data_IF_268590016687
#
_entry.id   IF_268590016687
#
_cell.length_a   1.000
_cell.length_b   1.000
_cell.length_c   1.000
_cell.angle_alpha   90.00
_cell.angle_beta   90.00
_cell.angle_gamma   90.00
#
_symmetry.space_group_name_H-M   'P 1'
#
loop_
_entity.id
_entity.type
_entity.pdbx_description
1 polymer ?
#
# COMPACT_ATOMS: atom_id res chain seq x y z
N UNK A 1 -9.71 -3.82 20.62
CA UNK A 1 -8.51 -3.90 19.52
C UNK A 1 -7.57 -3.52 19.91
N UNK A 2 -6.45 -4.46 19.71
CA UNK A 2 -5.44 -4.25 20.20
C UNK A 2 -4.17 -3.59 18.84
N UNK A 3 -3.98 -2.43 18.75
CA UNK A 3 -3.01 -2.17 17.57
C UNK A 3 -1.12 -1.76 18.16
N UNK A 4 -0.24 -2.55 17.45
CA UNK A 4 0.86 -2.77 17.51
C UNK A 4 1.76 -2.00 16.15
N UNK A 5 2.28 -1.17 17.00
CA UNK A 5 2.92 -0.07 15.65
C UNK A 5 4.86 -0.70 15.51
N UNK A 6 5.23 -1.03 14.86
CA UNK A 6 6.52 -1.37 14.30
C UNK A 6 6.69 -0.15 13.23
N UNK A 7 8.58 -0.23 13.33
CA UNK A 7 9.27 0.94 11.91
C UNK A 7 8.49 0.47 10.69
N UNK A 8 8.38 -0.52 10.34
CA UNK A 8 8.11 -1.74 9.69
C UNK A 8 6.75 -2.10 8.88
N UNK A 9 6.27 -2.29 9.82
CA UNK A 9 4.56 -3.11 10.17
C UNK A 9 3.65 -2.04 10.93
N UNK A 10 2.43 -2.61 10.35
CA UNK A 10 1.39 -2.14 11.66
C UNK A 10 0.88 -3.32 11.83
N UNK A 11 0.59 -3.77 12.87
CA UNK A 11 -0.22 -5.29 13.56
C UNK A 11 -1.79 -4.76 14.00
N UNK A 12 -2.79 -5.64 13.55
CA UNK A 12 -4.18 -5.19 14.23
C UNK A 12 -4.79 -6.56 14.82
N UNK A 13 -4.59 -6.82 16.19
CA UNK A 13 -5.66 -7.71 16.61
C UNK A 13 -7.08 -7.60 17.29
N UNK A 14 -7.56 -8.26 16.91
CA UNK A 14 -8.80 -8.49 17.34
C UNK A 14 -9.28 -9.58 17.71
N UNK A 15 -10.50 -9.62 19.12
CA UNK A 15 -11.13 -10.87 19.42
C UNK A 15 -12.37 -11.04 18.70
N UNK A 16 -12.66 -12.31 18.41
CA UNK A 16 -14.15 -12.79 17.25
C UNK A 16 -13.13 -13.54 16.18
N UNK A 17 -14.52 -13.98 16.05
CA UNK A 17 -13.87 -14.91 14.23
C UNK A 17 -14.05 -13.77 13.60
N UNK A 18 -13.28 -14.12 11.49
CA UNK A 18 -13.86 -13.45 10.78
C UNK A 18 -14.55 -13.77 10.44
N UNK A 19 -15.52 -13.01 9.84
CA UNK A 19 -16.95 -13.10 9.11
C UNK A 19 -16.34 -12.59 7.39
N UNK A 20 -16.78 -13.65 6.43
CA UNK A 20 -17.11 -14.71 6.40
C UNK A 20 -16.06 -16.14 6.41
N UNK A 21 -15.80 -16.09 7.36
CA UNK A 21 -14.68 -17.37 7.53
C UNK A 21 -13.41 -16.93 6.81
N UNK A 22 -13.68 -16.67 5.28
CA UNK A 22 -11.91 -16.48 4.58
C UNK A 22 -12.15 -14.98 4.01
N UNK A 23 -10.95 -14.69 3.72
CA UNK A 23 -10.75 -13.43 3.82
C UNK A 23 -10.58 -13.09 2.08
N UNK A 24 -10.21 -14.38 0.92
CA UNK A 24 -10.32 -14.92 -0.15
C UNK A 24 -11.82 -14.40 -0.88
N UNK A 25 -13.51 -14.75 -0.22
CA UNK A 25 -14.19 -14.57 0.01
C UNK A 25 -15.04 -13.29 -0.24
N UNK A 26 -14.30 -12.60 0.80
CA UNK A 26 -14.17 -11.18 0.89
C UNK A 26 -14.03 -10.46 -0.75
N UNK A 27 -12.51 -11.05 -1.11
CA UNK A 27 -12.01 -10.17 -1.58
C UNK A 27 -13.05 -10.20 -3.32
N UNK A 28 -13.07 -11.71 -3.87
CA UNK A 28 -14.32 -12.31 -4.64
C UNK A 28 -15.41 -11.73 -5.08
N UNK A 29 -16.47 -11.29 -3.98
CA UNK A 29 -17.41 -11.16 -3.84
C UNK A 29 -17.29 -9.09 -4.33
N UNK A 30 -16.40 -8.38 -3.85
CA UNK A 30 -16.47 -7.21 -4.27
C UNK A 30 -18.13 -6.50 -3.58
N UNK A 31 -18.62 -7.32 -2.77
CA UNK A 31 -20.05 -6.75 -2.16
C UNK A 31 -20.02 -6.36 -0.87
N UNK A 32 -21.06 -5.36 -0.34
CA UNK A 32 -20.79 -5.19 1.15
C UNK A 32 -21.56 -6.44 1.99
N UNK A 33 -20.72 -6.83 3.02
CA UNK A 33 -20.86 -7.54 3.90
C UNK A 33 -22.39 -7.34 4.11
N UNK A 34 -22.92 -8.61 3.97
CA UNK A 34 -24.40 -8.98 4.24
C UNK A 34 -24.52 -8.68 6.11
N UNK A 35 -23.60 -9.42 6.68
CA UNK A 35 -23.66 -9.69 8.15
C UNK A 35 -22.43 -8.78 8.79
N UNK A 36 -22.65 -7.86 9.54
CA UNK A 36 -22.04 -7.56 10.36
C UNK A 36 -22.61 -7.85 12.29
N UNK A 37 -21.14 -8.30 12.90
CA UNK A 37 -21.61 -9.07 14.14
C UNK A 37 -22.51 -7.68 15.09
N UNK A 38 -22.30 -6.65 14.72
CA UNK A 38 -23.16 -5.38 15.21
C UNK A 38 -23.91 -4.91 14.29
N UNK A 39 -24.90 -4.85 13.88
CA UNK A 39 -25.55 -3.86 13.22
C UNK A 39 -25.70 -2.55 13.57
N UNK A 40 -26.29 -2.31 14.77
CA UNK A 40 -26.55 -0.88 15.26
C UNK A 40 -25.49 -0.08 15.18
N UNK A 41 -23.60 -0.78 15.60
CA UNK A 41 -22.34 0.08 15.07
C UNK A 41 -21.97 0.09 14.02
N UNK A 42 -22.21 -1.05 13.28
CA UNK A 42 -22.41 -0.59 11.70
C UNK A 42 -22.56 0.82 10.84
N UNK A 43 -24.01 0.53 11.44
CA UNK A 43 -25.20 1.55 11.18
C UNK A 43 -24.52 3.16 11.29
N UNK A 44 -24.37 3.17 12.83
CA UNK A 44 -23.95 4.61 13.49
C UNK A 44 -22.49 4.87 12.64
N UNK A 45 -21.71 3.94 12.49
CA UNK A 45 -20.75 4.52 11.66
C UNK A 45 -20.49 4.23 10.35
N UNK A 46 -21.47 3.96 9.27
CA UNK A 46 -22.20 4.60 7.93
C UNK A 46 -22.64 6.20 8.07
N UNK A 47 -23.77 6.11 9.05
CA UNK A 47 -23.92 7.63 9.21
C UNK A 47 -23.06 8.71 9.32
N UNK A 48 -22.04 7.89 10.44
CA UNK A 48 -20.63 8.96 10.37
C UNK A 48 -20.07 9.00 9.49
N UNK A 49 -20.15 8.80 8.19
CA UNK A 49 -19.13 8.45 7.40
C UNK A 49 -17.72 7.76 7.79
N UNK A 50 -17.76 7.03 8.52
CA UNK A 50 -15.92 6.12 9.03
C UNK A 50 -15.51 5.66 8.16
N UNK A 51 -17.05 4.53 7.63
CA UNK A 51 -17.18 3.30 6.57
C UNK A 51 -17.93 3.12 5.78
N UNK A 52 -17.86 2.65 4.22
CA UNK A 52 -18.38 2.60 3.28
C UNK A 52 -19.27 1.94 3.22
N UNK A 53 -20.84 1.93 2.57
CA UNK A 53 -21.99 0.98 2.28
C UNK A 53 -21.66 0.23 0.86
N UNK A 54 -20.73 0.60 0.22
CA UNK A 54 -20.05 -0.09 -0.83
C UNK A 54 -19.20 -0.99 -0.27
N UNK A 55 -19.31 -2.14 -0.13
CA UNK A 55 -17.97 -3.21 0.71
C UNK A 55 -17.04 -3.53 -0.41
N UNK A 56 -15.68 -3.65 0.48
CA UNK A 56 -14.71 -4.08 -0.39
C UNK A 56 -13.59 -2.79 0.47
N UNK A 57 -13.90 -3.15 1.61
CA UNK A 57 -12.81 -2.18 2.47
C UNK A 57 -11.59 -3.20 2.55
N UNK A 58 -11.67 -4.30 2.82
CA UNK A 58 -10.53 -5.30 2.44
C UNK A 58 -9.85 -5.02 0.87
N UNK A 59 -10.47 -5.33 0.13
CA UNK A 59 -10.40 -5.20 -1.16
C UNK A 59 -9.78 -4.10 -1.59
N UNK A 60 -10.01 -2.95 -1.33
CA UNK A 60 -9.41 -1.72 -1.35
C UNK A 60 -8.07 -1.64 -0.53
N UNK A 61 -8.05 -2.31 0.62
CA UNK A 61 -6.31 -2.31 1.44
C UNK A 61 -5.49 -2.88 0.64
N UNK A 62 -6.32 -4.50 -0.29
CA UNK A 62 -4.94 -5.23 -0.92
C UNK A 62 -4.69 -4.51 -2.36
N UNK A 63 -5.67 -3.96 -3.14
CA UNK A 63 -5.37 -3.39 -3.93
C UNK A 63 -4.62 -1.73 -4.03
N UNK A 64 -5.00 -1.16 -2.79
CA UNK A 64 -3.93 -0.17 -2.20
C UNK A 64 -2.71 -0.64 -2.07
N UNK A 65 -1.98 -1.26 -1.29
CA UNK A 65 -1.15 -2.10 -1.23
C UNK A 65 -0.35 -2.77 -2.64
N UNK A 66 -1.30 -3.25 -3.40
CA UNK A 66 -0.74 -3.86 -5.02
C UNK A 66 -0.27 -2.52 -5.43
N UNK A 67 -1.29 -1.13 -5.51
CA UNK A 67 -0.56 -0.12 -6.19
C UNK A 67 0.70 0.73 -5.73
N UNK A 68 1.20 0.29 -4.68
CA UNK A 68 1.95 0.74 -3.91
C UNK A 68 3.25 -0.14 -3.92
N UNK A 69 3.57 -1.36 -4.79
CA UNK A 69 4.02 -2.47 -5.10
C UNK A 69 4.78 -3.10 -4.05
N UNK A 70 3.66 -2.89 -2.56
CA UNK A 70 4.20 -3.30 -1.13
C UNK A 70 3.60 -5.03 -1.00
N UNK A 71 4.16 -5.77 -0.04
CA UNK A 71 3.40 -6.83 0.41
C UNK A 71 2.15 -6.82 0.63
N UNK A 72 0.87 -7.79 0.12
CA UNK A 72 -0.43 -7.32 0.55
C UNK A 72 -0.46 -7.73 2.26
N UNK A 73 -1.87 -7.00 2.74
CA UNK A 73 -1.95 -7.36 3.86
C UNK A 73 -2.45 -8.89 4.29
N UNK A 74 -1.19 -9.08 5.53
CA UNK A 74 -1.69 -10.60 5.91
C UNK A 74 -2.67 -10.87 7.22
N UNK A 75 -3.65 -11.68 6.67
CA UNK A 75 -4.75 -11.87 7.78
C UNK A 75 -3.91 -13.45 8.51
N UNK A 76 -3.85 -13.42 9.55
CA UNK A 76 -4.03 -14.54 10.26
C UNK A 76 -5.04 -14.62 11.02
N UNK A 77 -5.61 -16.43 10.80
CA UNK A 77 -7.08 -16.77 11.28
C UNK A 77 -6.72 -18.35 12.15
N UNK A 78 -5.39 -18.69 12.48
CA UNK A 78 -5.10 -19.51 13.33
C UNK A 78 -5.83 -20.03 14.72
N UNK A 79 -5.59 -18.80 15.50
CA UNK A 79 -5.89 -18.74 16.86
C UNK A 79 -7.83 -18.67 17.01
N UNK A 80 -7.84 -19.46 17.73
CA UNK A 80 -9.51 -19.30 17.51
C UNK A 80 -10.13 -18.10 18.09
N UNK A 81 -11.31 -17.63 17.26
CA UNK A 81 -11.43 -16.50 17.95
C UNK A 81 -10.44 -14.93 17.88
N UNK A 82 -9.46 -14.92 17.32
CA UNK A 82 -8.79 -14.15 17.07
C UNK A 82 -8.88 -13.92 15.63
N UNK A 83 -8.86 -12.15 14.98
CA UNK A 83 -8.09 -11.98 14.02
C UNK A 83 -7.02 -11.16 14.21
N UNK A 84 -6.07 -11.49 13.68
CA UNK A 84 -4.83 -10.28 13.01
C UNK A 84 -4.54 -10.34 12.01
N UNK A 85 -3.94 -8.98 11.91
CA UNK A 85 -3.81 -8.27 10.34
C UNK A 85 -2.76 -7.12 10.47
N UNK A 86 -1.68 -8.06 9.84
CA UNK A 86 -0.45 -7.35 9.83
C UNK A 86 -0.13 -6.91 8.24
N UNK A 87 -0.17 -5.31 8.29
CA UNK A 87 0.38 -4.44 7.25
C UNK A 87 1.51 -3.92 7.29
N UNK A 88 2.05 -4.66 6.06
CA UNK A 88 3.81 -4.04 5.69
C UNK A 88 3.83 -2.54 5.24
N UNK A 89 4.83 -2.32 6.23
CA UNK A 89 5.49 -1.11 5.49
C UNK A 89 6.54 -0.99 4.54
N UNK A 90 7.25 -1.89 4.08
CA UNK A 90 8.40 -2.38 3.84
C UNK A 90 8.42 -3.39 2.66
N UNK A 91 9.29 -3.84 1.36
CA UNK A 91 9.87 -4.80 0.78
C UNK A 91 10.21 -6.13 0.90
N UNK A 92 9.39 -7.08 1.30
CA UNK A 92 9.61 -8.38 1.82
C UNK A 92 10.97 -8.75 0.42
N UNK A 93 10.19 -9.33 -0.88
CA UNK A 93 10.83 -9.47 -2.63
C UNK A 93 11.01 -8.39 -3.41
N UNK A 94 11.92 -8.37 -3.84
CA UNK A 94 12.13 -7.21 -5.05
C UNK A 94 11.98 -8.24 -6.41
N UNK A 95 11.98 -8.99 -6.47
CA UNK A 95 11.44 -10.09 -7.55
C UNK A 95 10.00 -9.51 -8.00
N UNK A 96 9.37 -9.59 -6.29
CA UNK A 96 7.90 -9.52 -6.62
C UNK A 96 7.68 -8.30 -6.87
N UNK A 97 8.07 -7.03 -6.01
CA UNK A 97 7.84 -5.59 -6.36
C UNK A 97 8.12 -5.46 -7.90
N UNK A 98 9.40 -5.74 -8.51
CA UNK A 98 9.88 -5.33 -10.03
C UNK A 98 8.29 -6.16 -10.63
N UNK A 99 8.05 -7.16 -10.42
CA UNK A 99 6.90 -8.34 -11.75
C UNK A 99 5.88 -7.71 -11.31
N UNK A 100 5.33 -6.61 -10.33
CA UNK A 100 4.06 -5.95 -10.25
C UNK A 100 4.24 -4.77 -11.00
N UNK A 101 5.13 -4.19 -10.98
CA UNK A 101 5.34 -2.45 -11.29
C UNK A 101 6.00 -2.77 -13.28
N UNK A 102 6.58 -4.11 -13.81
CA UNK A 102 6.73 -4.30 -14.94
C UNK A 102 5.17 -4.83 -15.55
N UNK A 103 4.42 -5.49 -14.89
CA UNK A 103 3.33 -6.03 -15.50
C UNK A 103 1.94 -5.58 -14.75
N UNK A 104 1.26 -4.73 -15.03
CA UNK A 104 0.13 -3.89 -14.90
C UNK A 104 -0.86 -4.74 -15.19
N UNK A 105 -1.24 -5.57 -16.58
CA UNK A 105 -2.00 -6.93 -16.49
C UNK A 105 -2.37 -7.74 -15.80
N UNK A 106 -1.73 -8.21 -14.30
CA UNK A 106 -1.70 -9.08 -13.36
C UNK A 106 -3.17 -8.81 -12.94
N UNK A 107 -4.14 -9.85 -12.52
CA UNK A 107 -4.84 -9.55 -11.57
C UNK A 107 -5.11 -9.75 -10.19
N UNK A 108 -6.04 -9.38 -9.07
CA UNK A 108 -5.69 -9.51 -8.07
C UNK A 108 -5.36 -10.71 -7.50
N UNK A 109 -6.03 -12.04 -8.04
CA UNK A 109 -5.82 -13.05 -7.61
C UNK A 109 -4.33 -13.77 -8.02
N UNK A 110 -3.59 -13.44 -8.97
CA UNK A 110 -2.59 -13.84 -9.34
C UNK A 110 -1.11 -13.02 -8.58
N UNK A 111 -1.66 -12.05 -7.94
CA UNK A 111 -0.64 -11.02 -7.21
C UNK A 111 -0.85 -11.38 -5.49
N UNK A 112 -1.82 -11.77 -5.34
CA UNK A 112 -2.36 -13.03 -4.06
C UNK A 112 -1.17 -14.16 -3.95
N UNK A 113 -1.52 -14.67 -5.01
CA UNK A 113 -0.64 -16.07 -5.28
C UNK A 113 0.44 -15.45 -5.35
N UNK A 114 1.39 -14.34 -5.74
CA UNK A 114 2.51 -14.64 -5.89
C UNK A 114 3.10 -13.73 -4.48
N UNK A 115 1.98 -13.34 -4.22
CA UNK A 115 2.35 -12.53 -2.49
C UNK A 115 2.48 -13.82 -1.62
N UNK A 116 2.04 -14.90 -1.77
CA UNK A 116 1.88 -15.92 -0.66
C UNK A 116 3.28 -16.95 -1.27
N UNK A 117 4.33 -16.49 -2.58
CA UNK A 117 4.83 -17.24 -2.82
C UNK A 117 6.28 -16.84 -2.05
N UNK A 118 6.14 -14.80 -2.00
CA UNK A 118 7.16 -14.26 -1.57
C UNK A 118 7.15 -14.55 0.20
N UNK A 119 6.15 -14.24 0.40
CA UNK A 119 6.20 -15.25 1.97
C UNK A 119 6.54 -16.57 2.40
N UNK A 120 6.57 -17.04 1.39
CA UNK A 120 6.90 -18.97 1.30
C UNK A 120 5.89 -19.16 2.33
N UNK A 121 4.55 -18.91 1.88
CA UNK A 121 3.42 -19.57 2.35
C UNK A 121 2.88 -20.74 1.43
N UNK A 122 2.44 -21.97 1.41
CA UNK A 122 2.22 -22.95 0.68
C UNK A 122 0.91 -22.79 -0.29
N UNK A 123 1.78 -22.90 -1.40
CA UNK A 123 0.44 -22.68 -2.29
C UNK A 123 -0.12 -23.92 -3.10
N UNK A 124 -1.40 -24.26 -3.28
CA UNK A 124 -2.01 -25.32 -4.35
C UNK A 124 -1.04 -26.02 -5.87
N UNK A 125 -1.31 -27.12 -6.21
CA UNK A 125 -0.66 -27.53 -7.04
C UNK A 125 -1.18 -26.83 -8.32
N UNK A 126 -2.37 -26.35 -8.05
CA UNK A 126 -3.06 -25.76 -9.56
C UNK A 126 -2.72 -24.31 -9.51
N UNK A 127 -2.57 -23.84 -8.54
CA UNK A 127 -2.15 -22.13 -8.69
C UNK A 127 -0.83 -22.11 -8.95
N UNK A 128 -0.15 -23.64 -8.31
CA UNK A 128 1.19 -23.73 -9.45
C UNK A 128 1.44 -23.85 -10.80
N UNK A 129 0.50 -24.48 -11.13
CA UNK A 129 0.23 -24.63 -12.68
C UNK A 129 0.21 -23.70 -13.59
N UNK A 130 -0.50 -22.73 -12.93
CA UNK A 130 -1.15 -21.27 -13.44
C UNK A 130 -0.15 -20.38 -13.00
N UNK A 131 0.54 -20.11 -12.41
CA UNK A 131 1.88 -19.33 -11.95
C UNK A 131 2.87 -19.88 -13.31
N UNK A 132 3.17 -20.77 -13.23
CA UNK A 132 4.45 -21.32 -13.76
C UNK A 132 3.93 -21.51 -15.55
N UNK A 133 2.75 -21.79 -15.77
CA UNK A 133 2.19 -21.01 -17.68
C UNK A 133 2.37 -20.14 -17.83
N UNK A 134 2.03 -19.16 -16.79
CA UNK A 134 2.05 -17.39 -16.93
C UNK A 134 3.54 -17.12 -16.86
N UNK A 135 4.63 -18.10 -16.41
CA UNK A 135 6.18 -17.10 -16.33
C UNK A 135 6.42 -16.52 -15.13
N UNK A 136 5.13 -16.70 -14.18
CA UNK A 136 5.47 -15.33 -13.20
C UNK A 136 5.66 -16.19 -11.84
N UNK A 137 6.35 -17.41 -11.81
CA UNK A 137 7.63 -18.07 -11.26
C UNK A 137 8.21 -19.16 -11.47
N UNK A 138 9.87 -19.24 -10.71
CA UNK A 138 10.64 -20.13 -10.99
C UNK A 138 10.67 -21.06 -9.83
N UNK A 139 11.39 -22.01 -10.32
CA UNK A 139 11.98 -23.06 -9.46
C UNK A 139 10.60 -24.72 -9.60
N UNK A 140 11.44 -25.66 -8.76
CA UNK A 140 10.55 -26.54 -8.37
C UNK A 140 9.73 -27.29 -6.65
N UNK A 141 8.20 -26.89 -7.31
CA UNK A 141 7.14 -27.14 -6.23
C UNK A 141 7.83 -28.29 -5.12
N UNK A 142 7.47 -28.05 -3.55
CA UNK A 142 7.24 -26.92 -3.59
C UNK A 142 8.02 -25.73 -2.89
N UNK A 143 9.17 -25.79 -3.75
CA UNK A 143 9.92 -24.35 -3.39
C UNK A 143 9.89 -23.69 -4.39
N UNK A 144 8.89 -22.60 -4.54
CA UNK A 144 9.19 -21.33 -5.46
C UNK A 144 9.57 -20.58 -5.12
N UNK A 145 10.15 -19.62 -6.18
CA UNK A 145 10.68 -18.19 -6.18
C UNK A 145 9.54 -17.56 -7.42
N UNK A 146 9.57 -16.54 -7.00
CA UNK A 146 8.96 -15.64 -8.05
C UNK A 146 10.02 -15.11 -9.29
N UNK A 147 9.07 -15.38 -10.08
CA UNK A 147 10.37 -15.20 -11.72
C UNK A 147 10.52 -13.37 -11.85
N UNK A 148 12.17 -13.62 -11.70
CA UNK A 148 12.44 -12.83 -12.37
C UNK A 148 14.24 -12.52 -12.59
N UNK A 149 14.30 -11.38 -13.93
CA UNK A 149 15.75 -11.59 -14.06
C UNK A 149 16.79 -10.63 -12.70
N UNK A 150 17.32 -11.33 -12.08
CA UNK A 150 17.56 -10.66 -10.85
C UNK A 150 19.25 -11.34 -11.15
N UNK A 151 19.95 -9.91 -11.72
CA UNK A 151 21.24 -10.23 -12.15
C UNK A 151 21.81 -10.34 -10.37
N UNK A 152 22.36 -11.54 -10.27
CA UNK A 152 23.06 -11.85 -9.54
C UNK A 152 23.74 -11.15 -8.78
N UNK A 153 23.65 -10.77 -7.53
CA UNK A 153 24.69 -10.50 -6.66
C UNK A 153 24.13 -9.60 -5.55
N UNK A 154 24.53 -10.22 -4.38
CA UNK A 154 24.54 -10.28 -2.72
C UNK A 154 24.23 -8.45 -2.37
N UNK A 155 23.28 -8.45 -1.29
CA UNK A 155 23.81 -7.14 0.11
C UNK A 155 23.84 -5.85 0.07
N UNK A 156 23.52 -5.02 -1.57
CA UNK A 156 23.49 -3.96 -1.94
C UNK A 156 22.29 -3.71 -2.49
N UNK A 157 21.05 -4.39 -2.34
CA UNK A 157 19.93 -4.53 -2.50
C UNK A 157 18.77 -3.69 -2.31
N UNK A 158 18.54 -3.57 -0.87
CA UNK A 158 18.05 -2.94 -0.27
C UNK A 158 18.45 -1.32 0.12
N UNK A 159 19.99 -0.96 -0.67
CA UNK A 159 20.47 0.04 -0.90
C UNK A 159 20.08 0.56 -1.82
N UNK A 160 19.75 -0.60 -3.25
CA UNK A 160 19.24 0.06 -4.47
C UNK A 160 17.82 0.65 -4.68
N UNK A 161 16.93 -0.07 -4.09
CA UNK A 161 16.14 0.21 -3.67
C UNK A 161 15.87 1.67 -2.79
N UNK A 162 16.59 1.99 -1.83
CA UNK A 162 17.06 3.44 -1.36
C UNK A 162 17.50 4.06 -2.39
N UNK A 163 17.97 4.26 -3.09
CA UNK A 163 18.96 4.69 -4.44
C UNK A 163 17.71 4.92 -5.52
N UNK A 164 17.03 4.02 -5.81
CA UNK A 164 16.04 4.32 -6.94
C UNK A 164 14.90 5.23 -6.71
N UNK A 165 14.41 5.22 -5.27
CA UNK A 165 13.35 5.78 -4.85
C UNK A 165 11.77 5.46 -5.46
N UNK A 166 10.42 5.65 -4.27
CA UNK A 166 9.30 5.36 -4.84
C UNK A 166 8.82 5.86 -5.94
N UNK A 167 8.08 5.33 -7.10
CA UNK A 167 7.57 6.15 -7.74
C UNK A 167 6.85 7.71 -7.94
N UNK A 168 6.60 7.98 -8.73
CA UNK A 168 6.38 9.59 -8.46
C UNK A 168 4.96 10.29 -8.00
N UNK A 169 3.84 9.17 -7.98
CA UNK A 169 2.66 9.20 -7.69
C UNK A 169 2.50 8.80 -6.37
N UNK A 170 3.11 8.22 -5.40
CA UNK A 170 3.39 8.11 -4.34
C UNK A 170 3.51 9.63 -3.51
N UNK A 171 4.84 9.99 -3.96
CA UNK A 171 5.12 11.43 -3.25
C UNK A 171 4.02 12.61 -3.53
N UNK A 172 3.47 12.51 -4.13
CA UNK A 172 2.11 13.22 -4.98
C UNK A 172 1.14 12.91 -3.90
N UNK A 173 0.37 11.19 -3.33
CA UNK A 173 -0.48 11.42 -3.23
C UNK A 173 0.04 11.53 -1.57
N UNK A 174 1.24 11.44 -0.88
CA UNK A 174 1.85 11.84 0.44
C UNK A 174 1.83 12.79 0.56
N UNK A 175 2.10 13.78 -0.73
CA UNK A 175 1.57 15.60 -0.19
C UNK A 175 0.07 15.91 0.28
N UNK A 176 -0.29 15.08 -0.84
CA UNK A 176 -2.19 15.77 -0.75
C UNK A 176 -2.89 14.85 0.90
N UNK A 177 -2.55 13.88 1.16
CA UNK A 177 -2.36 13.07 2.50
C UNK A 177 -2.32 14.45 3.97
N UNK A 178 -1.17 14.55 3.95
CA UNK A 178 -0.26 15.49 4.86
C UNK A 178 -1.04 17.03 4.42
N UNK A 179 -1.46 17.15 3.45
CA UNK A 179 -2.14 18.70 3.06
C UNK A 179 -3.82 18.93 3.80
N UNK A 180 -4.28 17.57 3.16
CA UNK A 180 -5.90 16.92 3.56
C UNK A 180 -6.07 17.03 5.39
N UNK A 181 -5.15 16.15 6.30
CA UNK A 181 -5.25 16.07 7.61
C UNK A 181 -4.80 17.11 8.75
N UNK A 182 -3.35 18.07 7.98
CA UNK A 182 -2.80 19.10 8.63
C UNK A 182 -3.00 20.30 8.21
N UNK A 183 -3.57 20.53 6.98
CA UNK A 183 -3.71 21.90 6.04
C UNK A 183 -4.19 23.04 6.31
N UNK A 184 -3.77 24.55 6.37
CA UNK A 184 -2.57 24.95 5.97
C UNK A 184 -1.13 24.55 6.46
N UNK A 185 -0.31 24.14 5.69
CA UNK A 185 1.26 23.30 5.80
C UNK A 185 2.22 24.47 5.44
N UNK A 186 3.26 24.58 6.39
CA UNK A 186 4.95 25.38 5.33
C UNK A 186 5.78 24.34 4.70
N UNK A 187 6.45 25.02 4.22
CA UNK A 187 7.31 24.39 3.44
C UNK A 187 7.64 23.46 4.26
N UNK A 188 8.67 23.62 5.77
CA UNK A 188 9.16 22.86 6.95
C UNK A 188 8.75 21.41 6.73
N UNK A 189 7.62 21.54 7.25
CA UNK A 189 6.99 20.20 7.74
C UNK A 189 6.93 19.37 6.23
N UNK A 190 6.38 19.69 5.33
CA UNK A 190 5.79 19.00 4.06
C UNK A 190 7.66 18.18 3.42
N UNK A 191 9.07 19.17 3.97
CA UNK A 191 10.70 18.32 3.67
C UNK A 191 10.36 17.67 5.13
N UNK A 192 10.06 17.75 6.32
CA UNK A 192 10.38 16.49 7.26
C UNK A 192 9.75 15.64 7.03
N UNK A 193 8.16 15.24 6.49
CA UNK A 193 7.70 14.18 6.40
C UNK A 193 8.13 13.50 4.96
N UNK A 194 8.67 14.29 3.69
CA UNK A 194 9.15 13.63 2.16
C UNK A 194 10.89 13.55 2.28
N UNK A 195 11.80 14.30 2.82
CA UNK A 195 13.17 14.31 2.63
C UNK A 195 13.62 12.94 3.11
N UNK A 196 12.95 12.19 4.38
CA UNK A 196 13.22 11.01 4.62
C UNK A 196 13.03 9.38 3.74
N UNK A 197 12.22 9.84 3.18
CA UNK A 197 11.01 8.71 2.52
C UNK A 197 11.98 9.23 0.81
N UNK A 198 12.54 10.27 0.82
CA UNK A 198 13.12 10.30 -0.60
C UNK A 198 14.61 9.87 -0.79
N UNK A 199 15.10 9.02 -2.28
CA UNK A 199 16.13 8.02 -1.85
C UNK A 199 17.39 8.56 -2.22
N UNK A 200 18.36 7.95 -1.16
CA UNK A 200 19.52 7.98 -0.33
C UNK A 200 20.77 8.44 -1.83
N UNK A 201 20.53 7.78 -3.44
CA UNK A 201 21.43 8.69 -4.50
C UNK A 201 21.34 10.12 -4.09
N UNK A 202 20.16 10.81 -3.74
CA UNK A 202 20.23 12.48 -4.11
C UNK A 202 20.67 13.04 -2.89
N UNK A 203 21.61 13.85 -3.59
CA UNK A 203 21.84 14.82 -1.98
C UNK A 203 20.84 15.90 -1.80
N UNK A 204 21.10 16.26 -0.93
CA UNK A 204 19.95 17.28 -0.47
C UNK A 204 19.19 18.08 -0.81
N UNK A 205 20.47 19.09 -1.64
CA UNK A 205 19.96 19.74 -2.78
C UNK A 205 18.86 18.90 -3.83
N UNK A 206 19.15 18.06 -4.33
CA UNK A 206 18.65 17.31 -5.19
C UNK A 206 17.02 16.83 -4.91
N UNK A 207 17.36 16.41 -3.60
CA UNK A 207 16.20 15.99 -2.69
C UNK A 207 14.93 17.43 -2.95
N UNK A 208 15.69 18.34 -1.97
CA UNK A 208 14.90 19.66 -1.87
C UNK A 208 14.33 20.14 -3.57
N UNK A 209 14.97 20.11 -4.28
CA UNK A 209 14.73 20.33 -6.07
C UNK A 209 13.33 19.72 -6.21
N UNK A 210 13.64 17.95 -5.77
CA UNK A 210 12.26 16.86 -5.86
C UNK A 210 10.97 17.48 -5.51
N UNK A 211 10.95 17.69 -4.40
CA UNK A 211 10.06 17.88 -3.22
C UNK A 211 9.49 19.32 -3.77
N UNK A 212 9.94 20.51 -4.13
CA UNK A 212 9.80 22.06 -4.96
C UNK A 212 9.17 21.21 -6.33
N UNK A 213 9.54 20.41 -7.02
CA UNK A 213 9.21 20.26 -8.17
C UNK A 213 7.31 19.19 -8.97
N UNK A 214 7.66 18.60 -7.54
CA UNK A 214 6.19 17.99 -6.87
C UNK A 214 5.28 18.94 -6.27
N UNK A 215 5.62 19.92 -5.28
CA UNK A 215 4.78 21.06 -5.38
C UNK A 215 4.42 21.48 -6.17
N UNK A 216 5.10 22.00 -7.16
CA UNK A 216 4.83 22.84 -8.13
C UNK A 216 4.00 21.79 -8.93
N UNK A 217 4.18 20.47 -9.21
CA UNK A 217 2.66 19.82 -10.21
C UNK A 217 1.63 19.65 -9.46
N UNK A 218 1.39 19.55 -8.48
CA UNK A 218 0.11 19.64 -7.77
C UNK A 218 -0.68 21.04 -7.65
N UNK A 219 0.24 21.91 -7.54
CA UNK A 219 -0.17 23.39 -8.01
C UNK A 219 -0.36 23.76 -9.39
N UNK A 220 0.31 22.64 -10.23
CA UNK A 220 -0.10 23.19 -11.77
C UNK A 220 -1.34 22.51 -12.28
N UNK A 221 -1.64 21.20 -11.39
CA UNK A 221 -2.44 20.61 -11.84
C UNK A 221 -3.76 20.73 -10.90
N UNK A 222 -3.80 22.29 -10.07
CA UNK A 222 -4.98 22.76 -9.30
C UNK A 222 -5.28 21.92 -8.17
N UNK A 223 -4.23 20.79 -7.52
CA UNK A 223 -4.34 20.00 -6.79
C UNK A 223 -4.38 20.84 -5.17
N UNK A 224 -3.33 21.57 -5.16
CA UNK A 224 -2.99 22.31 -3.85
C UNK A 224 -2.96 23.66 -4.39
N UNK A 225 -3.58 24.75 -2.99
CA UNK A 225 -2.99 26.13 -3.11
C UNK A 225 -2.30 26.87 -2.06
N UNK A 226 -1.55 27.62 -2.67
CA UNK A 226 -0.69 28.58 -1.69
C UNK A 226 -1.62 29.76 -0.85
N UNK A 227 -1.81 29.61 0.15
CA UNK A 227 -2.57 30.45 1.30
C UNK A 227 -1.69 31.62 1.76
N UNK A 228 -0.42 31.75 1.81
CA UNK A 228 0.61 32.32 2.31
C UNK A 228 1.52 33.22 1.37
N UNK A 229 2.12 33.65 1.69
CA UNK A 229 3.46 34.88 0.89
C UNK A 229 4.41 33.95 0.26
N UNK A 230 4.77 34.56 -1.49
CA UNK A 230 5.82 33.78 -2.02
C UNK A 230 7.04 33.96 -1.21
N UNK A 231 7.04 34.46 0.06
CA UNK A 231 8.77 34.09 0.72
C UNK A 231 8.25 33.34 2.12
N UNK A 232 6.98 32.81 2.05
CA UNK A 232 6.65 32.15 3.22
C UNK A 232 5.23 31.34 2.51
N UNK A 233 5.53 30.25 1.85
CA UNK A 233 4.35 29.86 1.42
C UNK A 233 3.97 28.86 2.15
N UNK A 234 2.28 28.20 2.30
CA UNK A 234 1.28 27.60 2.94
C UNK A 234 0.71 27.25 2.32
N UNK A 235 0.83 25.70 2.28
CA UNK A 235 -0.12 24.40 1.23
C UNK A 235 -1.26 24.25 1.45
N UNK A 236 -2.36 23.87 1.15
CA UNK A 236 -3.54 23.64 1.04
C UNK A 236 -3.88 22.94 -0.02
N UNK A 237 -4.57 21.79 0.60
CA UNK A 237 -5.51 21.06 -0.55
C UNK A 237 -6.34 22.01 -1.15
N UNK A 238 -6.60 21.75 -2.46
CA UNK A 238 -7.62 22.94 -3.22
C UNK A 238 -8.85 21.57 -2.89
N UNK A 239 -9.99 22.64 -2.27
CA UNK A 239 -11.26 21.67 -1.95
C UNK A 239 -12.10 21.32 -3.65
N UNK A 240 -12.28 20.65 -4.07
CA UNK A 240 -13.16 20.11 -5.40
C UNK A 240 -14.11 20.90 -5.41
N UNK A 241 -14.02 21.55 -6.24
CA UNK A 241 -15.49 22.61 -6.76
C UNK A 241 -16.48 21.61 -6.93
N UNK A 242 -17.89 21.35 -6.29
CA UNK A 242 -18.76 21.31 -6.68
C UNK A 242 -19.10 22.20 -7.38
N UNK A 243 -19.31 21.79 -8.59
CA UNK A 243 -20.28 22.35 -9.19
C UNK A 243 -20.86 21.18 -10.67
#
# INVERSE_FOLDING_TARGET
MVVVEYPDRVILTNVGDFLPGDVNTVIRQDAPQTIYRNPFLADAMVELNLIDTQGGGIKRMFETQRRRSFPLPDYDLTEPRHVTVTISGRILDERYTRLIMERTDLNLEQVILLDRVQKKKPIGRDEHRQLKAARLVEGRYPSLMVAGNVAKVTGETGRHIRERGFNKQYYLDLILALLREHGPVDRAAVDDVLLPKLPDRLTSKQKQRKVHNLLQELRRSGSIVNRGTRSHPEWMAAEASRD
#
